data_IF_145410576843
#
_entry.id   IF_145410576843
#
_cell.length_a   1.000
_cell.length_b   1.000
_cell.length_c   1.000
_cell.angle_alpha   90.00
_cell.angle_beta   90.00
_cell.angle_gamma   90.00
#
_symmetry.space_group_name_H-M   'P 1'
#
loop_
_entity.id
_entity.type
_entity.pdbx_description
1 polymer ?
#
# COMPACT_ATOMS: atom_id res chain seq x y z
N UNK A 1 -3.18 -16.38 -2.18
CA UNK A 1 -2.75 -16.55 -3.49
C UNK A 1 -2.37 -15.16 -4.03
N UNK A 2 -0.75 -14.45 -4.01
CA UNK A 2 -0.97 -13.64 -4.75
C UNK A 2 -1.31 -13.54 -6.34
N UNK A 3 -1.54 -12.02 -7.23
CA UNK A 3 -1.64 -12.28 -8.48
C UNK A 3 -0.62 -11.87 -9.08
N UNK A 4 -0.55 -12.95 -10.25
CA UNK A 4 0.85 -12.32 -11.59
C UNK A 4 0.19 -11.39 -12.21
N UNK A 5 1.51 -10.41 -12.89
CA UNK A 5 1.55 -9.65 -13.53
C UNK A 5 0.75 -10.24 -14.89
N UNK A 6 0.88 -11.36 -14.97
CA UNK A 6 0.48 -11.45 -16.88
C UNK A 6 -1.62 -12.02 -16.35
N UNK A 7 -1.46 -12.50 -15.10
CA UNK A 7 -2.96 -13.05 -14.54
C UNK A 7 -3.79 -11.38 -14.52
N UNK A 8 -2.72 -10.12 -13.97
CA UNK A 8 -3.48 -9.23 -13.66
C UNK A 8 -3.79 -8.00 -14.73
N UNK A 9 -2.66 -8.49 -16.18
CA UNK A 9 -2.83 -8.29 -17.15
C UNK A 9 -3.95 -8.41 -18.22
N UNK A 10 -4.40 -9.48 -18.31
CA UNK A 10 -5.35 -10.42 -18.52
C UNK A 10 -6.85 -10.08 -17.61
N UNK A 11 -7.05 -9.69 -16.64
CA UNK A 11 -8.52 -9.34 -15.82
C UNK A 11 -8.93 -7.95 -16.54
N UNK A 12 -7.45 -6.55 -16.46
CA UNK A 12 -7.35 -5.42 -16.86
C UNK A 12 -7.94 -5.04 -18.38
N UNK A 13 -7.11 -5.98 -18.85
CA UNK A 13 -7.51 -6.20 -20.52
C UNK A 13 -8.91 -6.72 -20.98
N UNK A 14 -9.53 -7.74 -20.32
CA UNK A 14 -10.61 -8.30 -20.12
C UNK A 14 -11.70 -7.44 -20.20
N UNK A 15 -11.20 -6.65 -19.14
CA UNK A 15 -13.08 -5.97 -18.09
C UNK A 15 -13.97 -6.70 -17.44
N UNK A 16 -14.76 -6.71 -17.48
CA UNK A 16 -15.79 -7.37 -16.71
C UNK A 16 -16.80 -8.30 -17.60
N UNK A 17 -16.96 -9.54 -17.25
CA UNK A 17 -17.17 -10.56 -18.61
C UNK A 17 -18.72 -10.50 -18.23
N UNK A 18 -19.33 -10.18 -17.27
CA UNK A 18 -21.20 -10.57 -17.21
C UNK A 18 -21.59 -9.01 -17.37
N UNK A 19 -21.45 -7.76 -17.35
CA UNK A 19 -21.78 -6.59 -17.89
C UNK A 19 -21.07 -6.02 -19.03
N UNK A 20 -19.97 -7.02 -19.70
CA UNK A 20 -18.75 -6.23 -20.51
C UNK A 20 -18.45 -4.94 -20.13
N UNK A 21 -18.32 -3.89 -18.70
CA UNK A 21 -17.82 -2.79 -18.87
C UNK A 21 -15.91 -3.16 -18.70
N UNK A 22 -15.73 -2.39 -19.24
CA UNK A 22 -13.79 -2.24 -18.98
C UNK A 22 -13.55 -1.47 -17.93
N UNK A 23 -14.47 -0.84 -17.14
CA UNK A 23 -13.80 0.19 -15.53
C UNK A 23 -13.80 -0.57 -14.80
N UNK A 24 -12.43 -0.84 -14.18
CA UNK A 24 -12.32 -2.20 -13.09
C UNK A 24 -11.85 -0.93 -11.97
N UNK A 25 -12.00 -1.81 -10.58
CA UNK A 25 -11.40 -1.12 -9.74
C UNK A 25 -10.79 -2.10 -8.99
N UNK A 26 -9.67 -1.80 -8.71
CA UNK A 26 -8.48 -2.43 -7.95
C UNK A 26 -7.79 -1.96 -6.98
N UNK A 27 -8.06 -2.87 -5.89
CA UNK A 27 -7.67 -2.30 -4.58
C UNK A 27 -6.33 -3.13 -4.01
N UNK A 28 -5.29 -2.36 -3.76
CA UNK A 28 -3.86 -2.82 -3.22
C UNK A 28 -3.28 -2.40 -2.12
N UNK A 29 -2.38 -3.12 -1.56
CA UNK A 29 -1.42 -2.63 -0.23
C UNK A 29 -0.08 -1.93 -1.41
N UNK A 30 0.43 -0.90 -1.14
CA UNK A 30 1.30 -0.24 -1.38
C UNK A 30 2.40 0.54 -0.52
N UNK A 31 3.74 0.45 -0.67
CA UNK A 31 4.50 1.50 -0.33
C UNK A 31 4.22 3.26 -0.32
N UNK A 32 4.53 3.91 0.46
CA UNK A 32 4.57 5.24 0.32
C UNK A 32 5.03 5.85 1.57
N UNK A 33 5.81 7.00 0.83
CA UNK A 33 7.29 7.61 1.16
C UNK A 33 6.48 8.61 2.08
N UNK A 34 6.09 9.18 2.89
CA UNK A 34 6.18 10.34 4.05
C UNK A 34 7.09 11.34 4.94
N UNK A 35 7.11 12.34 4.28
CA UNK A 35 8.06 13.53 4.74
C UNK A 35 7.56 13.85 5.94
N UNK A 36 8.18 13.91 7.21
CA UNK A 36 8.34 14.29 8.11
C UNK A 36 9.25 15.30 8.89
N UNK A 37 8.73 16.26 9.78
CA UNK A 37 9.02 17.21 10.40
C UNK A 37 8.27 17.41 12.27
N UNK A 38 9.19 17.43 12.89
CA UNK A 38 9.16 17.08 14.43
C UNK A 38 8.08 15.64 14.36
N UNK A 39 7.80 15.04 13.67
CA UNK A 39 6.78 14.00 13.80
C UNK A 39 5.68 13.97 12.95
N UNK A 40 5.22 15.09 12.42
CA UNK A 40 4.04 15.74 11.81
C UNK A 40 4.15 15.15 10.05
N UNK A 41 3.43 15.35 9.51
CA UNK A 41 4.16 15.17 7.90
C UNK A 41 4.24 16.65 7.17
N UNK A 42 5.32 16.86 6.31
CA UNK A 42 5.43 18.13 5.81
C UNK A 42 6.03 17.76 4.80
N UNK A 43 4.82 18.44 4.11
CA UNK A 43 4.65 17.73 2.47
C UNK A 43 3.40 17.10 1.79
N UNK A 44 4.07 16.71 0.66
CA UNK A 44 2.90 15.57 0.05
C UNK A 44 3.69 14.61 -0.31
N UNK A 45 2.98 13.36 0.40
CA UNK A 45 3.34 11.92 0.44
C UNK A 45 3.43 11.76 -1.32
N UNK A 46 4.80 10.57 -1.03
CA UNK A 46 4.92 9.98 -2.71
C UNK A 46 4.65 8.51 -2.85
N UNK A 47 4.40 8.34 -3.69
CA UNK A 47 4.94 6.58 -4.41
C UNK A 47 5.96 6.01 -4.13
N UNK A 48 5.81 4.88 -3.35
CA UNK A 48 7.36 4.57 -3.10
C UNK A 48 7.07 2.73 -3.95
N UNK A 49 6.61 2.73 -4.47
CA UNK A 49 6.44 1.38 -5.20
C UNK A 49 6.65 1.61 -6.67
N UNK A 50 6.89 0.52 -7.66
CA UNK A 50 6.56 0.22 -8.78
C UNK A 50 5.41 -0.29 -9.08
N UNK A 51 5.21 -0.65 -11.04
CA UNK A 51 3.91 -1.33 -11.23
C UNK A 51 3.60 -2.44 -11.02
N UNK A 52 5.13 -3.16 -10.78
CA UNK A 52 4.71 -4.94 -10.02
C UNK A 52 4.79 -5.04 -8.98
N UNK A 53 5.15 -3.83 -7.75
CA UNK A 53 4.65 -4.05 -6.56
C UNK A 53 3.17 -3.75 -5.97
N UNK A 54 2.18 -2.93 -7.25
CA UNK A 54 0.72 -2.74 -7.28
C UNK A 54 0.18 -3.92 -7.98
N UNK A 55 0.72 -4.86 -8.41
CA UNK A 55 0.23 -5.95 -8.94
C UNK A 55 0.06 -6.99 -7.85
N UNK A 56 1.32 -7.07 -7.30
CA UNK A 56 1.80 -7.73 -5.80
C UNK A 56 0.50 -7.45 -4.86
N UNK A 57 0.24 -6.52 -4.83
CA UNK A 57 0.01 -5.39 -3.24
C UNK A 57 -1.55 -5.84 -3.55
N UNK A 58 -1.81 -5.81 -4.86
CA UNK A 58 -3.25 -6.53 -5.41
C UNK A 58 -4.06 -7.40 -4.22
N UNK A 59 -5.53 -6.93 -3.77
CA UNK A 59 -5.51 -7.76 -2.94
C UNK A 59 -7.51 -7.97 -3.27
N UNK A 60 -7.99 -7.00 -4.03
CA UNK A 60 -8.77 -7.03 -5.02
C UNK A 60 -9.27 -6.46 -5.87
N UNK A 61 -10.05 -6.93 -7.31
CA UNK A 61 -10.59 -5.90 -8.09
C UNK A 61 -12.04 -6.69 -8.49
N UNK A 62 -12.76 -5.73 -8.61
CA UNK A 62 -14.27 -5.57 -9.05
C UNK A 62 -14.67 -4.89 -10.04
N UNK A 63 -15.57 -4.88 -10.63
CA UNK A 63 -16.33 -4.10 -11.54
C UNK A 63 -16.90 -2.60 -11.41
N UNK A 64 -16.75 -1.78 -12.09
CA UNK A 64 -17.63 -0.33 -11.47
C UNK A 64 -18.41 -0.11 -11.61
N UNK A 65 -18.89 -0.62 -12.47
CA UNK A 65 -20.49 -0.97 -13.14
C UNK A 65 -21.33 -1.81 -12.46
N UNK A 66 -21.20 -2.91 -12.44
CA UNK A 66 -21.95 -4.12 -11.75
C UNK A 66 -21.48 -4.71 -10.74
N UNK A 67 -20.33 -4.11 -9.68
CA UNK A 67 -20.14 -4.25 -8.70
C UNK A 67 -19.41 -5.84 -8.68
N UNK A 68 -19.35 -7.02 -9.50
CA UNK A 68 -19.36 -8.31 -9.44
C UNK A 68 -17.10 -8.02 -9.22
N UNK A 69 -17.22 -8.89 -8.22
CA UNK A 69 -15.59 -9.01 -7.71
C UNK A 69 -14.84 -10.11 -8.56
N UNK A 70 -14.17 -9.90 -9.54
CA UNK A 70 -13.14 -10.40 -10.73
C UNK A 70 -11.65 -11.44 -10.06
N UNK A 71 -11.57 -10.89 -8.94
CA UNK A 71 -10.50 -11.17 -7.63
C UNK A 71 -10.31 -10.88 -6.56
N UNK A 72 -10.15 -11.85 -5.51
CA UNK A 72 -10.04 -11.40 -4.20
C UNK A 72 -9.31 -12.14 -2.94
N UNK A 73 -8.40 -11.78 -2.27
CA UNK A 73 -7.61 -12.72 -1.45
C UNK A 73 -7.38 -12.20 -0.33
N UNK A 74 -7.44 -13.00 0.56
CA UNK A 74 -7.39 -12.54 2.12
C UNK A 74 -5.70 -12.98 2.88
N UNK A 75 -4.66 -13.62 1.82
CA UNK A 75 -3.43 -13.45 2.34
C UNK A 75 -2.47 -11.94 2.24
N UNK A 76 -1.91 -11.86 2.90
CA UNK A 76 -0.58 -11.11 3.33
C UNK A 76 -0.33 -10.62 1.64
N UNK A 77 -0.19 -9.26 1.48
CA UNK A 77 0.35 -8.79 0.14
C UNK A 77 2.16 -8.93 0.36
N UNK A 78 2.51 -8.52 1.31
CA UNK A 78 3.86 -8.43 1.96
C UNK A 78 4.68 -9.84 2.36
N UNK A 79 3.83 -10.75 2.88
CA UNK A 79 4.32 -12.28 3.15
C UNK A 79 3.76 -13.49 3.30
N UNK A 80 2.54 -13.52 2.50
CA UNK A 80 1.46 -14.09 2.03
C UNK A 80 1.13 -15.00 3.20
N UNK A 81 1.18 -14.58 4.29
CA UNK A 81 0.51 -15.08 5.19
C UNK A 81 -1.23 -15.38 5.45
N UNK A 82 -1.59 -16.49 5.86
CA UNK A 82 -3.27 -16.63 5.71
C UNK A 82 -3.56 -15.66 6.54
N UNK A 83 -4.91 -14.68 6.13
CA UNK A 83 -6.05 -14.06 6.56
C UNK A 83 -5.31 -12.67 6.90
N UNK A 84 -3.58 -12.35 6.61
CA UNK A 84 -2.65 -11.37 7.02
C UNK A 84 -3.48 -10.10 6.43
N UNK A 85 -4.02 -10.02 5.40
CA UNK A 85 -4.93 -8.83 4.95
C UNK A 85 -5.37 -7.96 6.14
N UNK A 86 -6.33 -9.12 6.17
CA UNK A 86 -7.95 -8.47 7.55
C UNK A 86 -7.01 -7.91 8.72
N UNK A 87 -6.00 -9.02 8.56
CA UNK A 87 -5.10 -8.52 10.27
C UNK A 87 -4.32 -7.07 9.88
N UNK A 88 -3.78 -7.04 8.97
CA UNK A 88 -3.55 -5.57 8.19
C UNK A 88 -4.13 -4.52 8.37
N UNK A 89 -5.00 -4.61 7.55
CA UNK A 89 -6.14 -3.79 7.59
C UNK A 89 -6.53 -3.33 8.45
N UNK A 90 -6.99 -4.19 9.27
CA UNK A 90 -8.13 -4.14 11.22
C UNK A 90 -7.35 -3.38 11.98
N UNK A 91 -5.63 -3.50 11.76
CA UNK A 91 -4.97 -3.07 12.63
C UNK A 91 -3.97 -1.52 12.89
N UNK A 92 -3.96 -0.55 13.46
CA UNK A 92 -3.35 0.75 13.80
C UNK A 92 -1.87 0.23 13.78
N UNK A 93 -1.13 0.87 12.92
CA UNK A 93 0.28 0.96 13.23
C UNK A 93 0.91 0.69 14.81
N UNK A 94 1.96 -0.38 14.79
CA UNK A 94 2.21 -0.05 16.04
C UNK A 94 3.49 0.98 16.46
N UNK A 95 3.78 1.73 15.64
CA UNK A 95 5.02 2.59 15.22
C UNK A 95 4.56 3.68 15.43
N UNK A 96 4.89 4.64 16.30
CA UNK A 96 5.04 5.81 16.26
C UNK A 96 5.49 6.66 15.44
N UNK A 97 5.08 7.53 14.39
CA UNK A 97 6.55 8.24 13.68
C UNK A 97 6.65 9.48 14.48
N UNK A 98 8.72 8.97 14.39
CA UNK A 98 9.18 9.83 14.88
C UNK A 98 9.60 10.95 15.26
N UNK A 99 9.67 12.20 16.07
CA UNK A 99 9.95 13.32 16.24
C UNK A 99 11.43 14.05 15.26
N UNK A 100 12.37 13.35 15.67
CA UNK A 100 13.58 13.11 15.45
C UNK A 100 14.32 11.76 15.04
N UNK A 101 15.56 12.50 14.42
CA UNK A 101 16.45 11.03 13.98
C UNK A 101 17.22 10.61 15.37
N UNK A 102 16.94 9.26 16.03
CA UNK A 102 17.96 8.77 17.32
C UNK A 102 19.07 8.91 17.04
N UNK A 103 20.11 9.00 16.33
CA UNK A 103 21.18 9.02 15.77
C UNK A 103 22.20 10.52 15.96
N UNK A 104 21.14 11.75 15.37
CA UNK A 104 21.87 13.00 15.45
C UNK A 104 20.99 14.21 15.74
N UNK A 105 19.74 13.70 16.12
CA UNK A 105 18.29 14.60 16.68
C UNK A 105 17.89 15.06 15.44
N UNK A 106 18.27 15.29 14.23
CA UNK A 106 17.49 16.24 13.32
C UNK A 106 15.96 15.88 13.51
N UNK A 107 15.26 17.00 13.44
CA UNK A 107 13.60 16.77 13.04
C UNK A 107 13.13 16.01 11.18
N UNK A 108 13.73 16.36 10.75
CA UNK A 108 13.82 16.06 9.08
C UNK A 108 14.01 14.22 8.85
N UNK A 109 12.78 14.03 8.80
CA UNK A 109 12.66 12.40 9.14
C UNK A 109 11.67 12.05 7.68
N UNK A 110 12.40 11.05 7.02
CA UNK A 110 11.38 10.29 5.91
C UNK A 110 10.91 9.05 6.40
N UNK A 111 9.30 8.70 6.07
CA UNK A 111 9.10 7.32 6.46
C UNK A 111 8.74 6.70 5.39
N UNK A 112 8.78 5.32 4.97
CA UNK A 112 8.00 4.56 4.06
C UNK A 112 7.12 3.90 5.18
N UNK A 113 6.13 3.91 4.53
CA UNK A 113 4.84 2.49 5.35
C UNK A 113 3.80 2.13 3.87
N UNK A 114 3.52 1.07 4.55
CA UNK A 114 2.20 0.26 3.63
C UNK A 114 0.77 0.99 3.69
N UNK A 115 0.12 1.10 2.87
CA UNK A 115 -0.91 1.71 3.15
C UNK A 115 -1.97 1.22 2.27
N UNK A 116 -3.35 0.85 2.10
CA UNK A 116 -4.18 0.57 1.47
C UNK A 116 -4.46 1.63 0.06
N UNK A 117 -4.85 1.30 -1.23
CA UNK A 117 -4.87 2.11 -2.30
C UNK A 117 -6.23 1.56 -3.17
N UNK A 118 -6.80 2.21 -3.85
CA UNK A 118 -7.55 2.08 -4.79
C UNK A 118 -7.19 3.09 -6.03
N UNK A 119 -7.25 2.15 -7.15
CA UNK A 119 -6.64 2.54 -8.25
C UNK A 119 -8.03 2.06 -9.81
N UNK A 120 -8.28 3.02 -10.28
CA UNK A 120 -9.44 3.18 -11.24
C UNK A 120 -9.06 2.67 -12.36
N UNK A 121 -8.97 1.05 -13.13
CA UNK A 121 -8.70 1.53 -14.82
C UNK A 121 -9.58 1.23 -15.81
N UNK A 122 -9.06 1.76 -16.72
CA UNK A 122 -10.44 2.13 -17.52
C UNK A 122 -9.40 1.34 -19.32
N UNK A 123 -10.13 -0.12 -19.71
CA UNK A 123 -9.03 -0.90 -19.94
C UNK A 123 -7.22 -0.75 -19.47
N UNK A 124 -6.66 -0.36 -20.84
CA UNK A 124 -4.88 -0.39 -19.90
C UNK A 124 -4.76 0.59 -19.67
N UNK A 125 -5.88 1.82 -19.68
CA UNK A 125 -5.38 3.26 -18.99
C UNK A 125 -5.70 3.40 -17.35
N UNK A 126 -4.86 3.76 -16.48
CA UNK A 126 -4.68 3.24 -14.85
C UNK A 126 -4.79 4.99 -14.81
N UNK A 127 -6.10 5.56 -13.63
CA UNK A 127 -5.93 6.81 -13.36
C UNK A 127 -4.83 6.78 -12.05
N UNK A 128 -4.84 7.85 -11.73
CA UNK A 128 -3.65 8.24 -10.37
C UNK A 128 -4.36 7.24 -9.15
N UNK A 129 -3.49 6.21 -8.74
CA UNK A 129 -3.26 5.75 -6.87
C UNK A 129 -3.79 7.00 -6.14
N UNK A 130 -4.73 6.13 -5.77
CA UNK A 130 -5.50 7.38 -4.18
C UNK A 130 -5.08 6.23 -3.06
N UNK A 131 -5.23 6.76 -1.82
CA UNK A 131 -5.04 6.04 -0.75
C UNK A 131 -6.21 7.22 -0.06
N UNK A 132 -7.14 6.53 0.87
CA UNK A 132 -7.94 7.12 2.02
C UNK A 132 -7.33 7.26 3.84
N UNK A 133 -6.37 6.35 3.66
CA UNK A 133 -5.68 6.33 5.22
C UNK A 133 -4.52 7.30 5.52
N UNK A 134 -4.40 8.07 6.40
CA UNK A 134 -3.25 8.78 7.11
C UNK A 134 -2.75 8.07 7.79
N UNK A 135 -1.94 8.44 8.36
CA UNK A 135 -0.65 8.11 9.62
C UNK A 135 -1.07 7.22 10.77
N UNK A 136 -2.59 8.02 10.95
CA UNK A 136 -3.28 7.41 12.37
C UNK A 136 -4.22 6.32 12.08
N UNK A 137 -4.70 6.30 10.95
CA UNK A 137 -5.93 5.37 10.55
C UNK A 137 -5.50 3.73 10.29
N UNK A 138 -6.48 2.73 10.45
CA UNK A 138 -5.75 1.79 10.59
C UNK A 138 -5.64 0.84 8.65
N UNK A 139 -4.66 -0.01 9.01
CA UNK A 139 -4.02 -0.09 7.64
C UNK A 139 -3.02 0.64 7.19
N UNK A 140 -2.73 1.50 7.96
CA UNK A 140 -1.21 2.25 7.74
C UNK A 140 -0.21 1.84 8.52
N UNK A 141 0.55 1.41 7.98
CA UNK A 141 2.02 0.73 8.23
C UNK A 141 3.73 0.83 8.29
N UNK A 142 3.62 2.13 9.00
CA UNK A 142 5.06 2.48 8.81
C UNK A 142 6.25 1.05 8.95
N UNK A 143 7.20 1.53 8.18
CA UNK A 143 8.17 -0.02 8.45
C UNK A 143 9.89 0.45 8.36
N UNK A 144 9.74 1.53 7.25
CA UNK A 144 11.37 2.03 7.07
C UNK A 144 11.18 4.11 7.94
N UNK A 145 12.47 4.07 8.58
CA UNK A 145 12.52 5.75 8.50
C UNK A 145 14.24 5.97 8.41
N UNK A 146 14.42 7.32 7.45
CA UNK A 146 15.48 7.82 7.24
C UNK A 146 15.71 9.03 7.64
N UNK A 147 16.84 9.48 8.31
CA UNK A 147 17.78 10.69 8.47
C UNK A 147 17.73 11.70 7.43
N UNK A 148 16.88 12.64 6.57
CA UNK A 148 17.88 13.26 5.86
C UNK A 148 18.92 14.14 6.09
N UNK A 149 19.57 14.58 7.09
CA UNK A 149 20.75 14.87 7.82
C UNK A 149 22.01 14.17 7.57
N UNK A 150 21.80 12.65 8.59
CA UNK A 150 22.99 12.04 8.68
C UNK A 150 22.73 10.60 7.97
N UNK A 151 21.60 10.61 7.15
CA UNK A 151 21.03 9.02 6.36
C UNK A 151 21.35 7.78 7.16
N UNK A 152 21.05 8.14 8.41
CA UNK A 152 20.73 6.86 9.29
C UNK A 152 19.53 6.21 8.69
N UNK A 153 19.29 5.08 8.73
CA UNK A 153 18.29 4.42 8.34
C UNK A 153 17.59 3.28 9.50
N UNK A 154 16.40 3.10 9.86
CA UNK A 154 15.96 1.86 10.74
C UNK A 154 15.04 1.52 9.41
N UNK A 155 15.17 0.00 9.46
CA UNK A 155 13.67 -0.38 8.92
C UNK A 155 13.26 -1.87 9.62
N UNK A 156 11.74 -2.23 9.59
CA UNK A 156 11.60 -3.16 10.67
C UNK A 156 11.08 -4.24 9.11
N UNK A 157 11.58 -5.36 9.49
CA UNK A 157 11.02 -6.84 8.37
C UNK A 157 10.46 -8.00 8.86
N UNK A 158 10.57 -7.62 10.51
CA UNK A 158 10.63 -8.97 11.13
C UNK A 158 9.94 -8.31 12.56
N UNK A 159 8.61 -8.63 12.67
CA UNK A 159 7.45 -9.99 12.44
C UNK A 159 7.43 -8.54 11.38
N UNK A 160 6.44 -9.14 10.09
CA UNK A 160 5.99 -8.54 9.09
C UNK A 160 5.25 -7.20 9.45
N UNK A 161 5.64 -6.28 9.00
CA UNK A 161 5.39 -5.07 9.58
C UNK A 161 3.85 -4.49 9.47
N UNK A 162 3.04 -5.40 7.87
CA UNK A 162 1.95 -4.80 7.50
C UNK A 162 0.55 -5.80 8.57
N UNK A 163 1.08 -6.97 8.96
CA UNK A 163 0.19 -7.91 9.32
C UNK A 163 0.83 -8.50 10.96
N UNK A 164 1.66 -8.50 11.23
CA UNK A 164 2.57 -9.03 12.42
C UNK A 164 2.48 -10.21 12.63
N UNK A 165 2.91 -10.95 11.23
CA UNK A 165 3.38 -12.82 11.46
C UNK A 165 4.55 -12.72 11.21
#
# INVERSE_FOLDING_TARGET
>A
MALTEEAFTALVDGGCLACQGKKLRVEAVVAQTLPLLGGELYGAPSWAYKGEHLVRGTYRISCEGCKQELFTTGDCPCCDAPGGLERGLASTTSVALPSSCDGCGCELVTATAYVPVDVVYEGKRANKARTQTTADDEGFHAFRLECKECHATSERRQPCPFCST
#
